data_IF_249402299854
#
_entry.id   IF_249402299854
#
_cell.length_a   1.000
_cell.length_b   1.000
_cell.length_c   1.000
_cell.angle_alpha   90.00
_cell.angle_beta   90.00
_cell.angle_gamma   90.00
#
_symmetry.space_group_name_H-M   'P 1'
#
loop_
_entity.id
_entity.type
_entity.pdbx_description
1 polymer ?
#
# COMPACT_ATOMS: atom_id res chain seq x y z
N UNK A 1 22.52 9.88 26.58
CA UNK A 1 21.60 8.43 25.80
C UNK A 1 22.46 7.22 26.37
N UNK A 2 21.29 5.89 26.26
CA UNK A 2 22.37 4.85 26.53
C UNK A 2 22.48 3.86 25.43
N UNK A 3 23.25 3.41 24.77
CA UNK A 3 22.76 2.55 23.54
C UNK A 3 21.52 1.57 23.83
N UNK A 4 21.56 1.28 25.05
CA UNK A 4 20.07 0.12 25.11
C UNK A 4 18.91 1.07 25.29
N UNK A 5 18.86 2.19 25.82
CA UNK A 5 17.93 3.20 25.24
C UNK A 5 17.61 3.39 24.21
N UNK A 6 18.15 3.54 23.13
CA UNK A 6 18.01 3.74 21.73
C UNK A 6 17.70 2.57 21.09
N UNK A 7 18.20 1.40 21.35
CA UNK A 7 17.55 0.52 20.72
C UNK A 7 16.18 -0.26 21.29
N UNK A 8 15.70 0.40 22.45
CA UNK A 8 14.13 0.17 22.82
C UNK A 8 13.38 1.09 22.32
N UNK A 9 13.70 1.86 21.40
CA UNK A 9 13.10 3.18 21.05
C UNK A 9 13.31 3.01 19.67
N UNK A 10 14.28 2.47 18.79
CA UNK A 10 13.99 2.10 17.36
C UNK A 10 13.45 1.20 17.29
N UNK A 11 13.04 0.14 18.01
CA UNK A 11 12.33 -0.94 18.42
C UNK A 11 10.68 -1.08 18.13
N UNK A 12 10.35 -0.04 18.72
CA UNK A 12 8.99 0.65 19.34
C UNK A 12 8.69 1.61 17.73
N UNK A 13 9.11 1.98 16.75
CA UNK A 13 8.85 2.78 15.62
C UNK A 13 9.02 1.65 14.64
N UNK A 14 10.09 1.14 14.62
CA UNK A 14 10.24 -0.19 13.42
C UNK A 14 8.99 -1.05 13.13
N UNK A 15 9.19 -1.32 12.05
CA UNK A 15 8.14 -2.69 11.51
C UNK A 15 8.17 -3.96 11.89
N UNK A 16 7.58 -4.91 13.01
CA UNK A 16 7.83 -5.99 13.08
C UNK A 16 7.94 -6.81 11.50
N UNK A 17 8.38 -8.23 12.05
CA UNK A 17 8.91 -9.16 10.77
C UNK A 17 7.22 -9.26 10.47
N UNK A 18 6.55 -9.64 11.19
CA UNK A 18 4.89 -10.25 10.97
C UNK A 18 3.89 -9.38 10.20
N UNK A 19 4.23 -7.60 10.93
CA UNK A 19 3.72 -6.49 9.70
C UNK A 19 4.21 -6.27 8.29
N UNK A 20 6.12 -6.90 8.02
CA UNK A 20 5.95 -6.68 6.83
C UNK A 20 5.69 -7.92 6.03
N UNK A 21 5.51 -9.14 6.69
CA UNK A 21 4.83 -10.20 5.92
C UNK A 21 3.60 -9.91 5.70
N UNK A 22 2.73 -9.24 6.08
CA UNK A 22 1.38 -8.92 6.09
C UNK A 22 0.97 -7.63 4.86
N UNK A 23 2.17 -7.16 4.65
CA UNK A 23 2.34 -6.01 3.70
C UNK A 23 2.53 -6.89 2.54
N UNK A 24 3.44 -7.30 2.43
CA UNK A 24 3.96 -7.99 1.67
C UNK A 24 2.96 -9.10 0.66
N UNK A 25 1.91 -9.39 1.50
CA UNK A 25 1.13 -10.20 1.16
C UNK A 25 -0.04 -9.64 0.58
N UNK A 26 -0.51 -8.35 1.14
CA UNK A 26 -1.93 -7.49 0.82
C UNK A 26 -0.70 -7.14 -0.72
N UNK A 27 0.53 -6.70 -0.74
CA UNK A 27 0.95 -6.01 -1.85
C UNK A 27 0.83 -7.03 -3.30
N UNK A 28 1.12 -8.73 -2.97
CA UNK A 28 1.05 -9.26 -4.01
C UNK A 28 -0.09 -9.80 -4.36
N UNK A 29 -1.12 -9.62 -3.21
CA UNK A 29 -2.47 -10.01 -3.85
C UNK A 29 -3.29 -8.97 -4.73
N UNK A 30 -2.74 -7.45 -4.06
CA UNK A 30 -3.01 -6.65 -5.46
C UNK A 30 -2.33 -6.79 -6.82
N UNK A 31 -1.25 -6.61 -6.93
CA UNK A 31 -0.24 -6.90 -8.32
C UNK A 31 -1.00 -7.66 -9.16
N UNK A 32 -0.92 -9.26 -8.06
CA UNK A 32 -1.87 -10.36 -9.53
C UNK A 32 -2.72 -9.90 -10.11
N UNK A 33 -3.88 -9.27 -8.86
CA UNK A 33 -4.89 -9.16 -9.75
C UNK A 33 -5.01 -7.82 -10.41
N UNK A 34 -3.63 -7.02 -10.59
CA UNK A 34 -4.09 -5.88 -11.55
C UNK A 34 -3.13 -6.32 -13.00
N UNK A 35 -2.01 -7.43 -12.66
CA UNK A 35 -1.08 -8.14 -13.86
C UNK A 35 -2.24 -8.93 -14.53
N UNK A 36 -3.16 -9.61 -14.06
CA UNK A 36 -4.41 -10.92 -14.14
C UNK A 36 -5.23 -9.94 -15.21
N UNK A 37 -5.69 -8.64 -15.28
CA UNK A 37 -6.43 -7.83 -15.97
C UNK A 37 -5.78 -6.87 -16.72
N UNK A 38 -4.86 -7.55 -17.00
CA UNK A 38 -3.76 -6.73 -18.36
C UNK A 38 -3.37 -5.08 -18.53
N UNK A 39 -4.01 -4.69 -16.92
CA UNK A 39 -3.42 -3.57 -16.69
C UNK A 39 -1.97 -3.09 -16.51
N UNK A 40 -1.31 -3.22 -16.23
CA UNK A 40 0.35 -3.65 -15.71
C UNK A 40 1.18 -4.48 -15.39
N UNK A 41 2.60 -4.51 -16.23
CA UNK A 41 3.12 -5.86 -15.76
C UNK A 41 4.41 -5.60 -14.75
N UNK A 42 4.79 -4.30 -14.69
CA UNK A 42 5.89 -3.67 -13.48
C UNK A 42 4.91 -3.15 -12.68
N UNK A 43 4.99 -3.28 -11.25
CA UNK A 43 3.93 -3.23 -10.32
C UNK A 43 5.28 -3.03 -9.05
N UNK A 44 5.46 -2.01 -8.25
CA UNK A 44 6.92 -1.83 -7.13
C UNK A 44 6.27 -1.31 -6.35
N UNK A 45 6.93 -1.81 -4.95
CA UNK A 45 6.39 -1.19 -4.19
C UNK A 45 7.43 -0.02 -3.66
N UNK A 46 6.78 1.27 -3.12
CA UNK A 46 7.76 3.11 -3.61
C UNK A 46 7.93 3.27 -2.08
N UNK A 47 7.83 4.75 -1.70
CA UNK A 47 7.68 5.67 -0.74
C UNK A 47 8.57 4.88 0.36
N UNK A 48 8.53 5.26 1.34
CA UNK A 48 9.07 4.89 2.79
C UNK A 48 9.35 3.46 3.09
N UNK A 49 8.33 2.77 2.28
CA UNK A 49 8.19 0.97 2.21
C UNK A 49 9.39 0.57 1.49
N UNK A 50 9.15 1.07 0.59
CA UNK A 50 10.38 0.91 -0.72
C UNK A 50 11.44 1.14 -0.29
N UNK A 51 12.17 2.28 0.68
CA UNK A 51 13.11 2.77 1.13
C UNK A 51 13.53 1.48 2.33
N UNK A 52 12.53 1.20 3.12
CA UNK A 52 12.78 0.40 4.20
C UNK A 52 13.47 1.51 5.43
N UNK A 53 12.92 2.99 4.98
CA UNK A 53 12.71 3.97 6.02
C UNK A 53 11.19 3.90 6.62
N UNK A 54 10.35 3.17 6.40
CA UNK A 54 8.89 3.48 7.19
C UNK A 54 8.91 3.49 8.90
N UNK A 55 7.72 3.94 9.02
CA UNK A 55 8.07 3.74 10.51
C UNK A 55 6.74 3.46 11.21
N UNK A 56 6.07 2.82 12.22
CA UNK A 56 4.97 2.56 12.38
C UNK A 56 4.25 4.22 12.88
N UNK A 57 3.48 4.20 12.37
CA UNK A 57 2.61 6.02 13.37
C UNK A 57 2.36 5.54 14.87
N UNK A 58 2.09 6.56 15.42
CA UNK A 58 1.65 6.20 16.79
C UNK A 58 0.23 5.70 16.65
N UNK A 59 0.44 4.94 18.04
CA UNK A 59 -0.48 3.67 18.36
C UNK A 59 -1.91 2.97 17.32
N UNK A 60 -2.33 4.26 16.88
CA UNK A 60 -3.71 4.14 15.92
C UNK A 60 -3.64 3.92 14.70
N UNK A 61 -2.30 4.94 13.81
CA UNK A 61 -2.26 5.88 12.81
C UNK A 61 -1.66 4.48 11.64
N UNK A 62 -1.49 3.48 12.22
CA UNK A 62 -0.62 2.63 10.94
C UNK A 62 0.42 3.40 10.05
N UNK A 63 0.75 2.71 9.08
CA UNK A 63 1.50 3.27 8.09
C UNK A 63 1.02 3.34 6.73
N UNK A 64 1.29 4.13 6.05
CA UNK A 64 1.09 3.79 4.23
C UNK A 64 2.28 3.03 3.24
N UNK A 65 1.56 2.17 2.67
CA UNK A 65 1.94 1.57 1.19
C UNK A 65 2.01 2.06 0.65
N UNK A 66 2.92 2.49 -0.30
CA UNK A 66 3.07 3.54 -1.74
C UNK A 66 3.59 2.13 -2.22
N UNK A 67 2.14 2.01 -3.36
CA UNK A 67 2.56 1.17 -4.60
C UNK A 67 2.69 1.87 -6.05
N UNK A 68 3.95 1.88 -6.71
CA UNK A 68 3.90 2.53 -8.01
C UNK A 68 3.53 1.10 -9.28
N UNK A 69 2.70 1.76 -10.23
CA UNK A 69 1.80 1.02 -11.26
C UNK A 69 2.39 1.75 -12.63
N UNK A 70 3.46 0.78 -12.92
CA UNK A 70 4.11 1.29 -14.71
C UNK A 70 3.35 0.30 -15.46
N UNK A 71 1.94 1.45 -15.93
CA UNK A 71 1.18 1.25 -16.93
C UNK A 71 1.78 0.83 -18.53
N UNK A 72 1.59 0.08 -18.86
CA UNK A 72 1.67 -0.33 -20.45
C UNK A 72 1.70 1.29 -21.53
N UNK A 73 2.01 1.67 -22.29
CA UNK A 73 1.87 2.55 -22.81
C UNK A 73 0.52 2.60 -23.53
N UNK A 74 0.00 1.83 -24.18
CA UNK A 74 -1.16 1.58 -24.62
C UNK A 74 -2.77 2.01 -23.61
N UNK A 75 -2.60 2.55 -22.65
CA UNK A 75 -3.33 2.69 -21.51
C UNK A 75 -2.97 3.85 -20.65
N UNK A 76 -1.35 4.74 -21.04
CA UNK A 76 -1.68 5.96 -20.92
C UNK A 76 -2.31 6.94 -21.34
N UNK A 77 -2.87 7.34 -22.31
CA UNK A 77 -3.78 7.98 -22.83
C UNK A 77 -5.37 7.80 -22.25
N UNK A 78 -5.71 6.88 -21.18
CA UNK A 78 -6.76 6.94 -20.86
C UNK A 78 -6.38 6.70 -18.91
N UNK A 79 -6.09 7.10 -18.88
CA UNK A 79 -5.67 7.48 -17.22
C UNK A 79 -6.64 7.75 -16.15
N UNK A 80 -7.86 8.43 -16.41
CA UNK A 80 -9.35 8.46 -15.94
C UNK A 80 -9.69 7.32 -15.99
N UNK A 81 -10.21 6.25 -16.82
CA UNK A 81 -10.32 4.83 -17.03
C UNK A 81 -9.43 4.00 -15.92
N UNK A 82 -8.20 3.87 -16.27
CA UNK A 82 -7.28 3.48 -15.31
C UNK A 82 -7.32 3.72 -14.11
N UNK A 83 -7.56 4.99 -13.48
CA UNK A 83 -8.02 4.86 -12.29
C UNK A 83 -9.02 4.03 -12.16
N UNK A 84 -10.39 4.57 -12.30
CA UNK A 84 -11.77 3.49 -12.40
C UNK A 84 -11.44 2.01 -12.05
N UNK A 85 -10.98 1.25 -13.32
CA UNK A 85 -10.69 0.33 -13.28
C UNK A 85 -9.75 0.00 -12.13
N UNK A 86 -8.81 0.35 -11.72
CA UNK A 86 -8.14 0.25 -10.18
C UNK A 86 -8.66 0.58 -8.67
N UNK A 87 -9.88 1.63 -8.98
CA UNK A 87 -11.00 1.35 -7.89
C UNK A 87 -11.89 0.42 -7.15
N UNK A 88 -12.40 0.30 -8.74
CA UNK A 88 -13.62 -1.21 -8.99
C UNK A 88 -12.70 -2.35 -8.09
N UNK A 89 -11.11 -2.77 -9.17
CA UNK A 89 -10.14 -3.79 -8.66
C UNK A 89 -10.06 -3.72 -6.80
N UNK A 90 -10.21 -2.77 -6.19
CA UNK A 90 -9.63 -2.32 -5.13
C UNK A 90 -11.24 -2.59 -4.27
N UNK A 91 -12.21 -2.52 -4.77
CA UNK A 91 -14.11 -2.51 -4.00
C UNK A 91 -13.95 -3.77 -3.96
N UNK A 92 -13.42 -4.65 -5.09
CA UNK A 92 -13.78 -6.09 -5.03
C UNK A 92 -12.94 -6.82 -4.00
N UNK A 93 -11.46 -6.50 -4.05
CA UNK A 93 -10.56 -7.09 -3.25
C UNK A 93 -10.66 -6.55 -1.04
N UNK A 94 -11.55 -5.75 -1.10
CA UNK A 94 -11.57 -4.97 0.06
C UNK A 94 -12.75 -4.45 0.32
N UNK A 95 -13.98 -5.27 -0.19
CA UNK A 95 -15.57 -3.86 -0.44
C UNK A 95 -15.33 -3.29 1.09
N UNK A 96 -15.34 -4.22 2.21
CA UNK A 96 -15.95 -3.69 3.47
C UNK A 96 -15.25 -2.45 3.97
N UNK A 97 -13.19 -2.10 3.51
CA UNK A 97 -12.97 -1.26 3.91
C UNK A 97 -13.01 0.13 3.33
N UNK A 98 -13.28 -0.09 2.36
CA UNK A 98 -13.76 1.15 1.23
C UNK A 98 -15.07 1.99 1.44
N UNK A 99 -15.97 0.89 1.51
CA UNK A 99 -16.80 1.50 2.64
C UNK A 99 -17.02 2.73 3.67
N UNK A 100 -15.82 2.82 4.47
CA UNK A 100 -15.44 3.88 5.74
C UNK A 100 -15.13 5.09 4.83
N UNK A 101 -14.59 4.89 3.63
CA UNK A 101 -13.88 6.39 2.90
C UNK A 101 -15.02 7.29 2.45
N UNK A 102 -15.58 6.66 1.90
CA UNK A 102 -17.62 7.23 1.00
C UNK A 102 -18.33 7.71 2.06
N UNK A 103 -18.12 7.12 3.46
CA UNK A 103 -19.04 7.42 4.83
C UNK A 103 -18.37 8.62 5.10
N UNK A 104 -16.86 8.98 5.59
CA UNK A 104 -16.23 9.82 5.96
C UNK A 104 -16.39 11.28 4.97
N UNK A 105 -16.13 10.96 3.68
CA UNK A 105 -15.92 12.02 2.51
C UNK A 105 -17.78 12.95 1.93
N UNK A 106 -19.10 12.32 2.73
CA UNK A 106 -20.15 12.96 2.68
C UNK A 106 -20.50 14.04 3.94
N UNK A 107 -19.42 14.00 5.07
CA UNK A 107 -19.62 15.04 6.35
C UNK A 107 -18.44 16.22 5.92
#
# INVERSE_FOLDING_TARGET
>A
MSIKTLKNEIEKISLTSFQRDNVNEHFNKISNEIKKQGIANNIQKQGSFGRGTVIKGQESDGFDLDIAILVNNNNASRANQLNDSIMSLLKKLYPEKIMLIEKKQKL
#
